data_IF_776011917695
#
_entry.id   IF_776011917695
#
_cell.length_a   1.000
_cell.length_b   1.000
_cell.length_c   1.000
_cell.angle_alpha   90.00
_cell.angle_beta   90.00
_cell.angle_gamma   90.00
#
_symmetry.space_group_name_H-M   'P 1'
#
loop_
_entity.id
_entity.type
_entity.pdbx_description
1 polymer ?
#
# COMPACT_ATOMS: atom_id res chain seq x y z
N UNK A 1 -9.21 -8.33 -11.70
CA UNK A 1 -8.57 -7.76 -10.10
C UNK A 1 -8.34 -8.88 -9.51
N UNK A 2 -6.89 -9.10 -8.55
CA UNK A 2 -6.61 -10.45 -7.70
C UNK A 2 -7.16 -9.70 -6.59
N UNK A 3 -7.46 -10.17 -5.71
CA UNK A 3 -7.29 -10.06 -3.97
C UNK A 3 -8.78 -9.01 -3.39
N UNK A 4 -9.68 -9.71 -4.02
CA UNK A 4 -10.97 -9.45 -3.83
C UNK A 4 -11.24 -10.39 -2.55
N UNK A 5 -12.14 -9.28 -1.64
CA UNK A 5 -12.58 -10.27 -0.05
C UNK A 5 -12.45 -9.70 0.71
N UNK A 6 -12.52 -10.23 1.79
CA UNK A 6 -12.72 -9.13 3.07
C UNK A 6 -11.83 -10.11 4.15
N UNK A 7 -10.24 -9.47 4.48
CA UNK A 7 -9.38 -10.33 5.52
C UNK A 7 -10.56 -10.75 6.64
N UNK A 8 -9.89 -11.49 7.48
CA UNK A 8 -9.96 -12.26 8.56
C UNK A 8 -11.49 -12.93 8.17
N UNK A 9 -11.87 -12.87 6.92
CA UNK A 9 -13.38 -13.36 6.58
C UNK A 9 -12.62 -15.10 5.74
N UNK A 10 -12.59 -14.14 4.08
CA UNK A 10 -12.00 -15.31 3.48
C UNK A 10 -11.18 -15.23 2.45
N UNK A 11 -10.09 -14.16 3.04
CA UNK A 11 -8.69 -13.87 2.60
C UNK A 11 -7.74 -14.11 4.36
N UNK A 12 -6.63 -14.55 3.99
CA UNK A 12 -5.94 -14.50 5.01
C UNK A 12 -4.95 -12.95 5.47
N UNK A 13 -4.57 -12.90 6.31
CA UNK A 13 -3.09 -11.75 6.45
C UNK A 13 -2.32 -12.01 5.59
N UNK A 14 -1.66 -13.03 5.30
CA UNK A 14 -0.67 -13.54 3.94
C UNK A 14 -1.59 -12.75 2.63
N UNK A 15 -2.43 -12.84 2.52
CA UNK A 15 -3.38 -12.56 1.29
C UNK A 15 -3.63 -10.95 0.85
N UNK A 16 -3.46 -10.37 2.11
CA UNK A 16 -3.80 -8.73 2.72
C UNK A 16 -2.55 -8.71 2.40
N UNK A 17 -1.26 -9.17 2.24
CA UNK A 17 0.24 -8.53 2.32
C UNK A 17 0.22 -8.72 1.18
N UNK A 18 -0.30 -9.84 0.09
CA UNK A 18 0.07 -9.43 -1.26
C UNK A 18 -0.58 -8.89 -1.80
N UNK A 19 -1.59 -8.24 -1.48
CA UNK A 19 -2.57 -7.55 -1.50
C UNK A 19 -2.01 -6.30 -1.34
N UNK A 20 -1.41 -5.54 -0.74
CA UNK A 20 -0.82 -4.31 -0.12
C UNK A 20 0.70 -4.31 -1.26
N UNK A 21 1.18 -5.17 -1.11
CA UNK A 21 2.41 -5.39 -1.97
C UNK A 21 1.85 -5.23 -3.36
N UNK A 22 0.82 -5.64 -4.09
CA UNK A 22 0.72 -5.16 -5.37
C UNK A 22 0.14 -3.76 -5.58
N UNK A 23 -0.71 -3.40 -4.42
CA UNK A 23 -0.72 -1.55 -4.66
C UNK A 23 0.82 -0.90 -4.36
N UNK A 24 1.12 -1.37 -3.60
CA UNK A 24 2.75 -0.61 -3.91
C UNK A 24 3.36 -0.30 -5.15
N UNK A 25 3.87 -1.99 -5.64
CA UNK A 25 4.21 -1.80 -7.05
C UNK A 25 3.17 -0.34 -8.10
N UNK A 26 2.26 -0.94 -8.15
CA UNK A 26 1.38 -0.06 -8.78
C UNK A 26 1.31 1.27 -8.44
N UNK A 27 1.58 2.12 -7.31
CA UNK A 27 1.85 3.13 -6.53
C UNK A 27 3.30 3.30 -7.04
N UNK A 28 4.56 2.39 -7.01
CA UNK A 28 5.64 2.95 -7.73
C UNK A 28 5.70 3.21 -9.10
N UNK A 29 4.98 2.47 -9.75
CA UNK A 29 4.85 2.69 -11.50
C UNK A 29 3.97 3.75 -11.58
N UNK A 30 2.73 4.55 -10.84
CA UNK A 30 2.77 5.46 -11.00
C UNK A 30 3.46 7.11 -10.76
N UNK A 31 4.69 6.39 -9.97
CA UNK A 31 5.48 7.30 -9.26
C UNK A 31 6.33 7.60 -10.72
N UNK A 32 6.96 6.61 -11.21
CA UNK A 32 7.98 6.22 -12.46
C UNK A 32 7.47 7.06 -13.30
N UNK A 33 6.18 6.63 -13.48
CA UNK A 33 5.77 7.64 -15.03
C UNK A 33 5.62 9.16 -14.70
N UNK A 34 5.45 9.54 -13.47
CA UNK A 34 5.26 10.78 -12.84
C UNK A 34 6.87 11.51 -13.44
N UNK A 35 7.69 10.59 -12.79
CA UNK A 35 9.12 10.98 -12.72
C UNK A 35 9.49 11.38 -14.41
N UNK A 36 9.26 10.62 -15.24
CA UNK A 36 8.99 10.29 -16.83
C UNK A 36 10.38 9.41 -16.43
N UNK A 37 10.27 8.20 -15.91
CA UNK A 37 11.16 6.67 -15.88
C UNK A 37 12.42 6.83 -14.98
N UNK A 38 12.65 7.99 -14.43
CA UNK A 38 13.36 8.44 -12.89
C UNK A 38 12.85 7.88 -12.14
N UNK A 39 12.98 6.93 -10.72
CA UNK A 39 12.41 6.96 -9.57
C UNK A 39 13.34 7.97 -8.68
N UNK A 40 14.53 8.04 -9.66
CA UNK A 40 15.82 8.88 -8.45
C UNK A 40 15.88 10.43 -8.47
N UNK A 41 14.04 10.66 -9.00
CA UNK A 41 14.03 11.98 -8.90
C UNK A 41 12.83 12.37 -7.75
N UNK A 42 12.84 11.13 -7.08
CA UNK A 42 12.17 11.09 -5.68
C UNK A 42 12.57 11.61 -4.72
N UNK A 43 12.52 12.86 -3.99
CA UNK A 43 13.28 13.38 -2.83
C UNK A 43 12.71 13.02 -1.93
N UNK A 44 11.84 12.35 -1.11
CA UNK A 44 11.55 11.11 -0.59
C UNK A 44 9.81 10.86 -1.06
N UNK A 45 9.38 10.18 0.13
CA UNK A 45 7.77 9.69 0.23
C UNK A 45 7.66 10.10 1.43
N UNK A 46 6.58 11.09 1.38
CA UNK A 46 5.57 12.07 2.65
C UNK A 46 5.30 11.01 3.68
N UNK A 47 4.25 10.48 2.59
CA UNK A 47 3.41 10.07 3.25
C UNK A 47 2.85 8.65 2.60
N UNK A 48 1.82 7.67 3.27
CA UNK A 48 2.04 6.34 2.46
C UNK A 48 0.33 6.08 3.65
N UNK A 49 -0.76 6.19 3.00
CA UNK A 49 -2.52 5.88 3.60
C UNK A 49 -2.54 4.46 2.96
N UNK A 50 -3.34 3.35 4.10
CA UNK A 50 -3.57 2.03 3.56
C UNK A 50 -5.23 2.24 4.25
N UNK A 51 -5.89 1.42 3.33
CA UNK A 51 -7.35 0.85 3.81
C UNK A 51 -7.21 -0.55 3.57
N UNK A 52 -7.45 -1.45 4.72
CA UNK A 52 -7.81 -2.90 4.59
C UNK A 52 -9.10 -3.26 4.62
N UNK A 53 -9.66 -3.79 3.56
CA UNK A 53 -11.01 -4.43 3.63
C UNK A 53 -11.01 -5.61 4.73
N UNK A 54 -11.61 -5.39 5.86
CA UNK A 54 -11.17 -6.66 6.88
C UNK A 54 -12.54 -6.45 7.76
N UNK A 55 -12.58 -7.80 8.56
CA UNK A 55 -13.99 -7.73 9.92
C UNK A 55 -13.81 -6.73 10.99
N UNK A 56 -14.88 -6.81 11.32
CA UNK A 56 -15.01 -5.78 12.41
C UNK A 56 -14.26 -5.57 13.43
N UNK A 57 -13.66 -7.20 13.88
CA UNK A 57 -12.77 -7.61 15.16
C UNK A 57 -11.37 -7.54 14.48
N UNK A 58 -11.15 -7.20 13.07
CA UNK A 58 -9.32 -7.44 12.91
C UNK A 58 -8.80 -6.30 13.17
N UNK A 59 -7.58 -6.26 13.69
CA UNK A 59 -6.82 -5.94 14.29
C UNK A 59 -5.47 -5.61 13.82
N UNK A 60 -4.98 -6.20 12.94
CA UNK A 60 -4.11 -6.38 11.91
C UNK A 60 -3.53 -5.75 10.97
N UNK A 61 -3.95 -4.58 10.96
CA UNK A 61 -4.20 -3.46 9.44
C UNK A 61 -3.01 -3.11 9.18
N UNK A 62 -2.15 -2.64 10.24
CA UNK A 62 -0.51 -2.17 10.09
C UNK A 62 0.49 -3.24 9.59
N UNK A 63 0.07 -4.79 9.94
CA UNK A 63 0.64 -5.98 9.61
C UNK A 63 0.50 -5.90 8.35
N UNK A 64 -0.67 -5.54 7.84
CA UNK A 64 -1.13 -6.39 6.00
C UNK A 64 -0.58 -4.64 5.57
N UNK A 65 -0.25 -3.71 5.58
CA UNK A 65 0.38 -2.89 5.57
C UNK A 65 1.73 -3.00 5.14
N UNK A 66 2.58 -3.41 6.28
CA UNK A 66 3.92 -3.08 6.23
C UNK A 66 3.99 -3.97 4.81
N UNK A 67 3.69 -4.68 4.21
CA UNK A 67 3.94 -5.32 3.08
C UNK A 67 4.52 -4.18 1.64
N UNK A 68 3.53 -3.20 1.80
CA UNK A 68 3.89 -2.41 1.24
C UNK A 68 5.25 -1.28 1.61
N UNK A 69 5.11 -0.93 2.58
CA UNK A 69 5.90 -0.06 3.44
C UNK A 69 7.05 -0.32 2.89
N UNK A 70 7.44 -1.98 3.14
CA UNK A 70 8.73 -2.37 2.94
C UNK A 70 9.17 -2.79 1.11
N UNK A 71 8.51 -2.68 0.60
CA UNK A 71 8.37 -2.59 -0.88
C UNK A 71 8.67 -1.21 -1.48
N UNK A 72 8.67 -0.45 -0.77
CA UNK A 72 8.88 1.37 -1.09
C UNK A 72 10.13 1.18 -0.73
N UNK A 73 10.33 1.27 0.81
CA UNK A 73 11.60 1.10 0.97
C UNK A 73 12.68 0.25 0.34
N UNK A 74 12.27 -0.65 0.39
CA UNK A 74 13.38 -1.44 -0.71
C UNK A 74 13.83 -0.95 -2.11
N UNK A 75 12.86 -0.77 -2.66
CA UNK A 75 12.56 0.51 -4.11
C UNK A 75 13.44 1.51 -3.82
N UNK A 76 13.23 2.87 -2.90
CA UNK A 76 13.82 3.64 -2.94
C UNK A 76 14.88 3.87 -1.81
N UNK A 77 14.97 3.22 -1.24
CA UNK A 77 15.83 3.22 0.30
C UNK A 77 15.54 4.16 0.91
N UNK A 78 16.39 5.02 1.53
CA UNK A 78 16.08 6.10 2.15
C UNK A 78 14.97 7.43 2.31
N UNK A 79 14.82 7.36 0.68
CA UNK A 79 14.04 8.07 0.24
C UNK A 79 12.35 7.52 0.35
N UNK A 80 12.28 6.53 0.35
CA UNK A 80 11.34 5.61 0.87
C UNK A 80 10.33 5.50 2.11
N UNK A 81 11.13 6.01 2.94
CA UNK A 81 10.34 6.08 4.48
C UNK A 81 9.70 7.29 4.54
N UNK A 82 8.04 7.34 5.41
CA UNK A 82 7.70 7.94 5.27
C UNK A 82 6.44 7.41 6.50
N UNK A 83 5.58 8.76 6.75
CA UNK A 83 4.94 8.82 7.85
C UNK A 83 3.56 7.58 7.38
N UNK A 84 3.00 6.92 7.96
CA UNK A 84 1.59 6.20 7.33
C UNK A 84 0.69 6.00 8.59
N UNK A 85 -0.09 5.68 7.68
CA UNK A 85 -1.67 5.82 8.72
C UNK A 85 -2.28 4.32 7.91
N UNK A 86 -2.92 3.50 8.92
CA UNK A 86 -3.38 2.28 8.09
C UNK A 86 -4.92 1.75 8.79
N UNK A 87 -5.64 1.89 8.27
CA UNK A 87 -7.44 1.73 8.44
C UNK A 87 -7.97 0.55 7.95
N UNK A 88 -8.80 0.18 8.89
CA UNK A 88 -9.76 -1.08 8.24
C UNK A 88 -11.16 -0.05 7.88
N UNK A 89 -11.76 -0.98 6.68
CA UNK A 89 -13.46 -0.61 6.18
C UNK A 89 -13.62 -1.80 6.31
N UNK A 90 -15.35 -1.46 5.85
CA UNK A 90 -16.22 -2.73 5.55
C UNK A 90 -16.51 -2.82 4.17
N UNK A 91 -15.81 -2.24 3.05
CA UNK A 91 -16.45 -1.91 1.62
C UNK A 91 -14.80 -0.95 1.03
N UNK A 92 -14.69 -1.57 -0.22
CA UNK A 92 -13.79 -1.10 -0.96
C UNK A 92 -14.38 -0.82 -2.51
N UNK A 93 -13.79 -0.34 -3.39
CA UNK A 93 -13.78 -0.13 -4.63
C UNK A 93 -13.76 -1.82 -5.63
N UNK A 94 -14.80 -2.19 -6.27
CA UNK A 94 -14.60 -3.65 -6.56
C UNK A 94 -15.08 -4.60 -5.81
N UNK A 95 -14.58 -4.40 -4.59
CA UNK A 95 -14.56 -5.38 -3.49
C UNK A 95 -12.78 -5.86 -3.50
N UNK A 96 -12.02 -4.62 -3.59
CA UNK A 96 -10.70 -4.99 -3.33
C UNK A 96 -10.66 -4.94 -2.18
N UNK A 97 -9.62 -6.22 -1.65
CA UNK A 97 -8.58 -5.62 -0.36
C UNK A 97 -8.06 -5.19 0.45
N UNK A 98 -7.24 -4.54 -0.26
CA UNK A 98 -6.73 -3.20 -0.20
C UNK A 98 -6.35 -2.19 -0.98
N UNK A 99 -6.24 -1.03 -0.85
CA UNK A 99 -6.15 0.70 -1.36
C UNK A 99 -5.37 1.19 -0.46
N UNK A 100 -4.21 1.64 -1.64
CA UNK A 100 -3.47 2.83 -1.00
C UNK A 100 -3.48 3.72 -1.83
N UNK A 101 -3.00 5.06 -0.88
CA UNK A 101 -2.69 6.39 -1.25
C UNK A 101 -1.01 6.85 -0.75
N UNK A 102 -0.22 7.57 -1.80
CA UNK A 102 0.74 8.12 -1.21
C UNK A 102 0.78 9.26 -1.76
N UNK A 103 1.85 10.22 -0.95
CA UNK A 103 2.49 11.42 -0.96
C UNK A 103 3.60 11.72 -1.33
N UNK A 104 4.48 12.17 -2.66
CA UNK A 104 5.97 11.89 -2.66
C UNK A 104 6.31 13.40 -2.85
N UNK A 105 7.45 13.62 -2.84
CA UNK A 105 8.45 14.93 -3.05
C UNK A 105 9.24 14.72 -4.14
N UNK A 106 8.69 15.12 -5.60
CA UNK A 106 9.81 15.17 -6.59
C UNK A 106 10.41 16.59 -6.99
N UNK A 107 11.69 16.23 -7.19
CA UNK A 107 12.17 17.59 -8.11
C UNK A 107 12.24 17.70 -9.14
#
# INVERSE_FOLDING_TARGET
LLYKGTVGHDLSVEDGQAAARLCALNVLGQLKHACEGDLSRIVRMVRVGGLVRCTDDFEEQARVLNAASDLICEVLGHAGKHARISFGTNALPSGMAVEIEAIAEVD
#
